data_IF_858403987067
#
_entry.id   IF_858403987067
#
_cell.length_a   1.000
_cell.length_b   1.000
_cell.length_c   1.000
_cell.angle_alpha   90.00
_cell.angle_beta   90.00
_cell.angle_gamma   90.00
#
_symmetry.space_group_name_H-M   'P 1'
#
loop_
_entity.id
_entity.type
_entity.pdbx_description
1 polymer ?
#
# COMPACT_ATOMS: atom_id res chain seq x y z
N UNK A 1 -14.90 3.67 14.16
CA UNK A 1 -13.64 4.11 13.68
C UNK A 1 -13.07 2.75 12.27
N UNK A 2 -13.30 3.04 10.81
CA UNK A 2 -12.90 2.60 10.55
C UNK A 2 -11.81 1.87 10.18
N UNK A 3 -11.73 0.16 9.93
CA UNK A 3 -10.25 -0.37 10.06
C UNK A 3 -9.00 0.38 9.29
N UNK A 4 -9.75 0.95 8.02
CA UNK A 4 -9.00 1.34 6.67
C UNK A 4 -8.81 2.88 6.77
N UNK A 5 -9.52 3.87 7.33
CA UNK A 5 -9.52 4.93 7.61
C UNK A 5 -8.39 5.57 8.51
N UNK A 6 -7.88 4.98 9.27
CA UNK A 6 -6.76 4.76 10.09
C UNK A 6 -5.41 4.63 9.56
N UNK A 7 -4.85 4.16 8.19
CA UNK A 7 -4.05 3.90 7.93
C UNK A 7 -4.01 5.71 6.75
N UNK A 8 -4.96 6.14 6.04
CA UNK A 8 -4.90 7.13 5.49
C UNK A 8 -3.89 7.86 6.11
N UNK A 9 -4.06 8.69 7.58
CA UNK A 9 -3.32 9.82 8.44
C UNK A 9 -1.46 9.11 7.88
N UNK A 10 -1.45 7.91 8.12
CA UNK A 10 0.26 8.09 7.82
C UNK A 10 0.72 8.07 6.77
N UNK A 11 -0.41 7.78 5.76
CA UNK A 11 0.02 8.31 4.20
C UNK A 11 -0.08 9.32 3.75
N UNK A 12 -0.67 10.45 4.41
CA UNK A 12 -1.10 11.69 4.40
C UNK A 12 -1.24 12.84 5.32
N UNK A 13 0.53 12.82 5.82
CA UNK A 13 0.61 14.35 6.42
C UNK A 13 1.03 15.24 5.81
N UNK A 14 -0.09 15.89 4.90
CA UNK A 14 -0.12 17.13 4.21
C UNK A 14 -1.41 17.44 4.51
N UNK A 15 -1.74 18.85 4.47
CA UNK A 15 -3.02 19.55 4.69
C UNK A 15 -3.23 19.59 3.08
N UNK A 16 -4.08 18.53 2.19
CA UNK A 16 -4.34 18.77 1.17
C UNK A 16 -5.63 18.27 0.92
N UNK A 17 -6.35 19.54 0.84
CA UNK A 17 -8.18 19.22 0.62
C UNK A 17 -8.35 18.22 -0.26
N UNK A 18 -8.30 17.11 -0.28
CA UNK A 18 -8.98 16.21 -1.29
C UNK A 18 -10.37 16.40 -2.25
N UNK A 19 -10.04 17.19 -3.02
CA UNK A 19 -11.14 17.47 -3.99
C UNK A 19 -11.00 16.06 -5.24
N UNK A 20 -11.91 15.42 -5.17
CA UNK A 20 -12.25 14.20 -5.74
C UNK A 20 -11.91 13.93 -7.28
N UNK A 21 -10.34 13.89 -7.35
CA UNK A 21 -10.79 12.82 -8.81
C UNK A 21 -10.31 11.39 -8.95
N UNK A 22 -10.82 10.77 -8.75
CA UNK A 22 -10.34 9.08 -8.62
C UNK A 22 -11.05 8.60 -9.40
N UNK A 23 -11.48 9.17 -10.53
CA UNK A 23 -12.26 8.03 -11.34
C UNK A 23 -12.10 8.33 -12.97
N UNK A 24 -10.95 9.56 -13.54
CA UNK A 24 -10.17 9.64 -15.12
C UNK A 24 -9.37 8.67 -15.02
N UNK A 25 -8.27 8.11 -14.05
CA UNK A 25 -7.22 7.24 -14.76
C UNK A 25 -7.80 5.97 -14.80
N UNK A 26 -8.58 5.12 -13.78
CA UNK A 26 -9.23 4.10 -14.49
C UNK A 26 -10.17 4.19 -15.13
N UNK A 27 -10.17 4.85 -16.17
CA UNK A 27 -10.32 5.13 -17.62
C UNK A 27 -9.88 4.73 -18.61
N UNK A 28 -8.75 5.53 -18.38
CA UNK A 28 -7.47 4.86 -19.30
C UNK A 28 -6.86 3.05 -18.98
N UNK A 29 -7.47 2.35 -18.56
CA UNK A 29 -6.91 1.32 -18.30
C UNK A 29 -5.43 0.89 -18.46
N UNK A 30 -5.00 1.59 -17.65
CA UNK A 30 -3.58 1.23 -17.33
C UNK A 30 -3.28 0.04 -16.31
N UNK A 31 -2.37 -0.85 -16.24
CA UNK A 31 -1.72 -1.71 -15.14
C UNK A 31 -1.57 -0.65 -14.44
N UNK A 32 -1.81 -1.01 -12.99
CA UNK A 32 -1.52 -0.64 -11.35
C UNK A 32 0.11 0.31 -11.16
N UNK A 33 0.81 -1.34 -12.09
CA UNK A 33 2.26 -1.26 -11.77
C UNK A 33 2.72 0.35 -13.00
N UNK A 34 1.78 -0.16 -14.28
CA UNK A 34 2.16 1.59 -14.98
C UNK A 34 1.80 2.57 -14.54
N UNK A 35 0.90 2.83 -13.88
CA UNK A 35 0.86 3.88 -13.38
C UNK A 35 1.99 4.08 -12.33
N UNK A 36 2.72 3.26 -11.40
CA UNK A 36 3.61 3.56 -10.31
C UNK A 36 4.70 4.21 -11.02
N UNK A 37 5.22 3.30 -12.35
CA UNK A 37 6.52 3.57 -13.08
C UNK A 37 6.28 4.78 -13.36
N UNK A 38 5.35 5.43 -14.31
CA UNK A 38 5.20 7.13 -14.22
C UNK A 38 5.02 7.82 -13.55
N UNK A 39 4.86 7.71 -12.55
CA UNK A 39 5.20 8.65 -11.29
C UNK A 39 6.20 8.35 -11.09
N UNK A 40 6.93 7.32 -10.82
CA UNK A 40 8.57 6.68 -10.54
C UNK A 40 9.23 8.03 -11.57
N UNK A 41 9.38 7.80 -12.84
CA UNK A 41 10.06 8.46 -14.13
C UNK A 41 9.64 9.82 -13.91
N UNK A 42 8.11 10.23 -13.57
CA UNK A 42 7.94 11.33 -13.43
C UNK A 42 8.92 12.38 -12.38
N UNK A 43 9.05 12.02 -11.05
CA UNK A 43 10.17 11.64 -9.86
C UNK A 43 11.63 11.78 -10.19
N UNK A 44 12.25 11.13 -10.78
CA UNK A 44 13.10 10.92 -11.36
C UNK A 44 13.78 12.19 -12.21
N UNK A 45 12.63 12.58 -13.09
CA UNK A 45 12.72 13.47 -14.34
C UNK A 45 13.57 14.73 -13.35
N UNK A 46 12.62 15.13 -12.32
CA UNK A 46 12.93 16.09 -11.02
C UNK A 46 13.82 16.37 -10.36
N UNK A 47 13.97 15.00 -9.57
CA UNK A 47 15.50 14.76 -8.98
C UNK A 47 16.59 15.40 -10.08
N UNK A 48 16.83 14.42 -11.16
CA UNK A 48 17.68 14.94 -11.71
C UNK A 48 18.02 15.96 -12.24
N UNK A 49 16.60 17.10 -12.68
CA UNK A 49 17.11 18.18 -13.21
C UNK A 49 17.63 19.26 -11.85
N UNK A 50 17.76 18.87 -10.75
CA UNK A 50 18.87 19.59 -9.15
C UNK A 50 19.76 19.34 -9.73
N UNK A 51 20.76 19.99 -8.86
CA UNK A 51 21.88 19.96 -8.27
C UNK A 51 22.07 19.31 -7.27
N UNK A 52 20.81 18.95 -6.40
CA UNK A 52 20.85 18.05 -4.92
C UNK A 52 20.76 16.89 -4.86
N UNK A 53 19.77 16.41 -5.89
CA UNK A 53 19.78 15.10 -5.96
C UNK A 53 19.46 14.16 -7.32
N UNK A 54 19.30 13.37 -7.16
CA UNK A 54 19.67 12.68 -8.32
C UNK A 54 18.73 11.14 -8.28
N UNK A 55 17.76 10.63 -8.95
CA UNK A 55 17.57 9.64 -8.76
C UNK A 55 17.22 7.84 -9.87
N UNK A 56 18.42 7.24 -9.29
CA UNK A 56 17.97 5.50 -10.58
C UNK A 56 17.37 4.89 -10.26
N UNK A 57 16.63 4.44 -11.56
CA UNK A 57 15.56 3.56 -12.03
C UNK A 57 15.82 1.89 -11.80
N UNK A 58 15.32 1.27 -11.66
CA UNK A 58 15.31 -0.14 -11.81
C UNK A 58 15.80 -0.31 -13.33
N UNK A 59 16.62 -1.26 -13.58
CA UNK A 59 16.59 -1.88 -14.78
C UNK A 59 15.59 -2.22 -15.39
N UNK A 60 15.35 -1.95 -16.79
CA UNK A 60 14.49 -2.35 -17.74
C UNK A 60 13.91 -3.92 -17.74
N UNK A 61 12.60 -4.04 -16.89
CA UNK A 61 12.36 -5.55 -16.47
C UNK A 61 12.45 -6.01 -14.92
N UNK A 62 13.36 -5.40 -14.50
CA UNK A 62 13.07 -5.33 -12.88
C UNK A 62 12.19 -4.89 -12.82
N UNK A 63 11.61 -5.54 -10.71
CA UNK A 63 10.95 -5.16 -10.28
C UNK A 63 11.44 -3.86 -9.07
N UNK A 64 12.71 -3.87 -8.79
CA UNK A 64 13.76 -3.39 -7.97
C UNK A 64 15.29 -2.79 -7.99
N UNK A 65 15.74 -1.98 -7.45
CA UNK A 65 17.08 -1.73 -7.77
C UNK A 65 17.84 -2.03 -7.44
N UNK A 66 17.70 -3.58 -6.11
CA UNK A 66 18.15 -4.69 -5.61
C UNK A 66 18.10 -5.63 -5.79
N UNK A 67 18.57 -7.18 -5.97
CA UNK A 67 18.54 -8.47 -5.54
C UNK A 67 18.35 -8.86 -4.46
N UNK A 68 17.52 -9.08 -3.46
CA UNK A 68 17.29 -9.16 -2.04
C UNK A 68 17.81 -10.91 -1.58
N UNK A 69 17.71 -11.72 -3.33
CA UNK A 69 17.79 -13.20 -3.01
C UNK A 69 19.13 -13.26 -4.06
N UNK A 70 19.80 -13.65 -2.75
CA UNK A 70 21.54 -13.72 -3.20
C UNK A 70 21.91 -15.28 -2.37
N UNK A 71 22.71 -15.60 -3.56
CA UNK A 71 23.87 -16.76 -2.20
C UNK A 71 24.29 -16.32 -1.08
N UNK A 72 24.31 -16.44 0.04
CA UNK A 72 25.06 -15.08 1.26
C UNK A 72 24.35 -14.44 1.82
N UNK A 73 23.26 -14.23 1.07
CA UNK A 73 22.32 -13.39 2.17
C UNK A 73 21.94 -13.20 3.27
N UNK A 74 22.65 -12.11 4.54
CA UNK A 74 23.02 -12.24 5.66
C UNK A 74 21.99 -12.29 6.56
N UNK A 75 20.81 -12.08 5.80
CA UNK A 75 19.61 -11.67 6.46
C UNK A 75 18.18 -12.54 5.58
N UNK A 76 17.43 -13.64 6.88
CA UNK A 76 16.25 -14.25 6.11
C UNK A 76 15.67 -13.05 4.94
N UNK A 77 14.90 -13.35 3.50
CA UNK A 77 14.19 -12.77 2.94
C UNK A 77 12.72 -13.42 2.73
N UNK A 78 11.61 -12.53 3.22
CA UNK A 78 10.49 -12.82 3.61
C UNK A 78 9.62 -12.46 1.98
N UNK A 79 8.90 -13.16 1.62
CA UNK A 79 8.34 -13.02 -0.02
C UNK A 79 6.14 -13.26 0.31
N UNK A 80 5.99 -12.53 0.07
CA UNK A 80 4.49 -12.23 -0.17
C UNK A 80 3.65 -12.07 -1.65
N UNK A 81 2.93 -13.05 -1.72
CA UNK A 81 2.04 -12.68 -2.61
C UNK A 81 1.03 -11.65 -2.79
N UNK A 82 1.10 -10.34 -3.32
CA UNK A 82 0.51 -9.21 -3.64
C UNK A 82 -0.74 -10.27 -4.45
N UNK A 83 -1.77 -9.53 -3.98
CA UNK A 83 -3.26 -9.56 -4.37
C UNK A 83 -3.26 -7.92 -5.46
N UNK A 84 -2.92 -7.43 -5.20
CA UNK A 84 -3.28 -5.85 -5.42
C UNK A 84 -2.00 -5.95 -6.98
N UNK A 85 -0.75 -6.34 -6.44
CA UNK A 85 -0.04 -6.14 -7.92
C UNK A 85 0.14 -7.54 -8.51
N UNK A 86 -0.47 -8.54 -8.36
CA UNK A 86 -0.33 -9.77 -9.14
C UNK A 86 0.97 -10.24 -9.03
N UNK A 87 1.65 -10.02 -8.12
CA UNK A 87 3.54 -10.62 -8.43
C UNK A 87 4.05 -10.90 -6.60
N UNK A 88 4.97 -11.39 -6.14
CA UNK A 88 5.91 -11.71 -5.37
C UNK A 88 6.08 -10.50 -4.97
N UNK A 89 6.05 -9.82 -3.96
CA UNK A 89 7.08 -8.38 -2.88
C UNK A 89 8.08 -9.50 -2.13
N UNK A 90 9.46 -8.80 -1.88
CA UNK A 90 10.13 -9.14 -1.37
C UNK A 90 10.73 -8.29 0.00
N UNK A 91 10.77 -8.93 1.41
CA UNK A 91 11.00 -7.81 2.48
C UNK A 91 12.41 -8.53 2.87
N UNK A 92 13.62 -7.66 3.69
CA UNK A 92 14.31 -7.75 4.43
C UNK A 92 14.26 -7.76 6.12
N UNK A 93 12.92 -7.39 6.26
CA UNK A 93 12.73 -7.79 7.60
C UNK A 93 10.87 -8.02 7.88
N UNK A 94 10.79 -8.31 9.12
CA UNK A 94 9.07 -8.81 9.21
C UNK A 94 8.56 -7.79 9.74
N UNK A 95 9.42 -6.00 9.53
CA UNK A 95 8.49 -4.84 10.03
C UNK A 95 7.83 -4.83 8.26
N UNK A 96 8.84 -4.67 7.48
CA UNK A 96 8.79 -4.62 6.03
C UNK A 96 7.35 -5.54 5.29
N UNK A 97 7.79 -6.60 5.66
CA UNK A 97 7.33 -7.65 5.56
C UNK A 97 5.27 -7.10 5.69
N UNK A 98 5.09 -6.90 7.17
CA UNK A 98 3.79 -6.47 7.67
C UNK A 98 3.64 -5.61 7.13
N UNK A 99 4.26 -4.41 6.70
CA UNK A 99 4.09 -3.05 5.53
C UNK A 99 3.97 -3.43 4.42
N UNK A 100 3.94 -4.47 3.85
CA UNK A 100 3.74 -4.93 2.51
C UNK A 100 2.23 -5.39 2.87
N UNK A 101 2.10 -6.25 3.36
CA UNK A 101 0.78 -6.56 4.14
C UNK A 101 -0.60 -5.35 4.22
N UNK A 102 0.05 -4.54 4.71
CA UNK A 102 -0.72 -3.38 5.09
C UNK A 102 -1.03 -2.48 3.84
N UNK A 103 -0.08 -2.28 2.91
CA UNK A 103 -0.51 -1.58 1.79
C UNK A 103 -1.21 -2.91 0.39
N UNK A 104 -0.92 -3.41 0.37
CA UNK A 104 -1.87 -4.73 -0.42
C UNK A 104 -3.35 -4.52 0.31
N UNK A 105 -3.70 -4.79 1.45
CA UNK A 105 -5.27 -4.39 1.97
C UNK A 105 -5.33 -2.98 1.77
N UNK A 106 -4.94 -1.62 1.79
CA UNK A 106 -5.19 -0.58 1.58
C UNK A 106 -5.40 -0.18 0.50
N UNK A 107 -7.00 0.19 0.61
CA UNK A 107 -8.11 0.96 -0.52
C UNK A 107 -7.11 1.69 -1.44
N UNK A 108 -7.02 2.81 -0.55
CA UNK A 108 -5.98 4.26 -0.71
C UNK A 108 -4.87 3.67 -1.31
N UNK A 109 -4.57 2.97 -1.58
CA UNK A 109 -2.82 2.51 -2.22
C UNK A 109 -3.33 2.11 -3.76
N UNK A 110 -3.08 2.77 -4.80
CA UNK A 110 -3.28 2.32 -5.67
C UNK A 110 -2.22 0.93 -6.41
N UNK A 111 -0.65 1.50 -5.93
CA UNK A 111 0.14 0.78 -6.31
C UNK A 111 0.90 0.94 -5.11
N UNK A 112 2.14 -0.28 -5.13
CA UNK A 112 3.22 0.08 -4.35
C UNK A 112 4.98 -0.60 -5.04
N UNK A 113 5.90 -0.63 -4.61
CA UNK A 113 6.82 -1.23 -4.84
C UNK A 113 8.30 -1.34 -3.84
N UNK A 114 8.42 -2.55 -3.62
CA UNK A 114 9.98 -2.65 -2.89
C UNK A 114 11.24 -2.27 -3.57
N UNK A 115 12.12 -1.42 -2.80
CA UNK A 115 13.04 -0.98 -3.01
C UNK A 115 13.34 -0.44 -4.36
N UNK A 116 12.45 0.90 -4.71
CA UNK A 116 12.11 1.09 -6.00
C UNK A 116 12.81 2.07 -6.84
N UNK A 117 13.47 2.88 -6.20
CA UNK A 117 14.62 3.63 -6.60
C UNK A 117 15.86 3.59 -5.76
N UNK A 118 16.94 3.99 -6.40
CA UNK A 118 18.50 4.59 -5.26
C UNK A 118 18.06 6.00 -5.74
N UNK A 119 17.90 6.87 -4.42
CA UNK A 119 18.31 8.09 -4.39
C UNK A 119 19.22 8.54 -4.11
N UNK A 120 20.32 9.57 -4.75
CA UNK A 120 21.60 10.05 -5.06
C UNK A 120 21.11 11.55 -4.35
N UNK A 121 21.89 12.59 -3.11
CA UNK A 121 21.82 13.51 -2.39
C UNK A 121 22.94 13.98 -1.79
N UNK A 122 23.17 15.42 -2.49
CA UNK A 122 24.41 15.75 -1.90
C UNK A 122 23.83 16.54 -0.42
N UNK A 123 25.09 16.47 0.49
CA UNK A 123 25.01 16.85 1.80
C UNK A 123 26.78 16.72 2.28
N UNK A 124 26.80 17.97 3.15
CA UNK A 124 27.95 18.11 3.63
C UNK A 124 29.45 17.74 2.78
N UNK A 125 29.28 18.37 1.55
CA UNK A 125 30.11 18.41 0.62
C UNK A 125 30.16 17.10 -0.24
N UNK A 126 29.46 15.82 0.16
CA UNK A 126 29.63 14.64 -0.52
C UNK A 126 28.25 14.18 -0.99
N UNK A 127 28.43 13.34 -1.99
CA UNK A 127 27.07 13.17 -2.75
C UNK A 127 27.50 11.45 -1.82
N UNK A 128 25.96 11.39 -1.43
CA UNK A 128 25.52 10.19 -0.73
C UNK A 128 24.16 9.28 -1.25
N UNK A 129 24.02 8.16 -0.77
CA UNK A 129 22.78 7.25 -1.16
C UNK A 129 22.11 6.59 -0.85
N UNK A 130 21.09 6.53 -1.46
CA UNK A 130 19.97 5.71 -0.09
C UNK A 130 18.70 5.19 -1.19
N UNK A 131 18.26 3.81 -0.58
CA UNK A 131 17.42 3.05 -1.19
C UNK A 131 16.18 2.86 -0.19
N UNK A 132 15.09 3.64 -0.57
CA UNK A 132 13.87 3.74 0.39
C UNK A 132 12.99 2.33 0.34
N UNK A 133 12.86 1.62 1.17
CA UNK A 133 12.24 0.38 1.20
C UNK A 133 10.78 0.28 0.53
N UNK A 134 9.65 1.27 0.56
CA UNK A 134 8.87 1.26 -0.36
C UNK A 134 8.75 2.61 -1.05
N UNK A 135 7.73 2.64 -2.18
CA UNK A 135 7.76 3.48 -3.03
C UNK A 135 5.70 2.99 -2.90
N UNK A 136 5.24 4.38 -2.54
CA UNK A 136 3.57 4.04 -2.75
C UNK A 136 3.03 5.16 -2.99
N UNK A 137 2.17 4.53 -4.07
CA UNK A 137 1.32 5.47 -5.05
C UNK A 137 -0.32 5.74 -4.40
N UNK A 138 -0.44 6.96 -4.16
CA UNK A 138 -1.83 7.26 -3.21
C UNK A 138 -1.88 8.43 -4.42
N UNK A 139 -3.42 8.29 -5.06
CA UNK A 139 -3.51 9.21 -5.94
C UNK A 139 -2.69 9.22 -7.49
N UNK A 140 -2.19 10.16 -7.28
CA UNK A 140 -1.49 10.32 -8.71
C UNK A 140 0.34 10.58 -7.91
N UNK A 141 0.08 10.81 -6.56
CA UNK A 141 1.43 11.33 -5.76
C UNK A 141 2.39 9.57 -5.14
N UNK A 142 3.43 10.42 -5.23
CA UNK A 142 4.50 8.91 -4.99
C UNK A 142 5.11 9.30 -3.67
N UNK A 143 4.76 8.61 -2.57
CA UNK A 143 5.81 8.91 -1.68
C UNK A 143 6.64 7.69 -1.24
N UNK A 144 7.94 7.95 -0.89
CA UNK A 144 8.73 6.91 -0.42
C UNK A 144 8.73 7.03 1.11
N UNK A 145 8.93 5.84 1.49
CA UNK A 145 8.51 4.97 2.72
C UNK A 145 10.40 4.45 3.31
N UNK A 146 10.59 4.59 4.49
CA UNK A 146 11.18 3.92 5.08
C UNK A 146 10.89 3.42 6.34
N UNK A 147 11.71 1.92 6.67
CA UNK A 147 10.74 1.26 7.66
C UNK A 147 11.71 0.88 8.80
N UNK A 148 12.10 1.51 9.96
CA UNK A 148 13.00 1.25 10.89
C UNK A 148 12.08 0.43 11.89
N UNK A 149 12.85 -0.20 13.04
CA UNK A 149 12.39 -0.23 14.37
C UNK A 149 12.67 1.03 15.10
N UNK A 150 11.72 1.49 15.89
CA UNK A 150 12.48 3.03 17.00
C UNK A 150 13.98 2.89 17.56
N UNK A 151 14.17 1.94 17.84
CA UNK A 151 15.45 1.32 18.57
C UNK A 151 16.34 2.17 17.81
N UNK A 152 16.17 1.95 16.20
CA UNK A 152 17.14 1.76 15.12
C UNK A 152 17.42 3.06 14.49
N UNK A 153 16.34 4.51 15.04
CA UNK A 153 16.03 5.44 14.86
C UNK A 153 16.87 6.10 15.35
N UNK A 154 17.89 6.36 14.62
CA UNK A 154 18.90 7.58 15.01
C UNK A 154 19.08 9.18 14.53
N UNK A 155 20.01 9.63 15.15
CA UNK A 155 19.95 11.00 14.60
C UNK A 155 20.15 11.53 12.99
N UNK A 156 21.07 10.39 12.55
CA UNK A 156 21.50 10.66 11.16
C UNK A 156 20.07 10.25 10.17
N UNK A 157 19.64 8.86 10.74
CA UNK A 157 18.29 8.86 9.70
C UNK A 157 17.24 9.52 10.24
N UNK A 158 17.12 10.55 11.29
CA UNK A 158 15.88 11.70 11.56
C UNK A 158 16.84 12.66 10.25
N UNK A 159 18.18 13.07 10.71
CA UNK A 159 18.47 14.23 9.50
C UNK A 159 18.02 13.37 8.23
N UNK A 160 18.79 12.57 7.73
CA UNK A 160 18.48 11.77 6.10
C UNK A 160 16.95 12.35 5.70
N UNK A 161 15.92 11.55 6.82
CA UNK A 161 14.40 11.49 6.82
C UNK A 161 13.80 13.29 6.35
N UNK A 162 14.17 14.43 7.77
CA UNK A 162 14.01 15.61 7.33
C UNK A 162 14.91 16.03 5.99
N UNK A 163 15.63 15.76 5.45
CA UNK A 163 16.36 15.92 4.35
C UNK A 163 15.39 16.10 2.63
N UNK A 164 15.40 14.26 2.65
CA UNK A 164 14.31 13.69 2.19
C UNK A 164 13.12 14.06 2.17
N UNK A 165 12.56 14.95 3.53
CA UNK A 165 11.13 15.44 3.24
C UNK A 165 11.57 16.96 2.17
N UNK A 166 12.19 17.40 2.61
CA UNK A 166 12.48 18.69 2.60
C UNK A 166 12.39 18.78 0.49
N UNK A 167 13.28 17.94 -0.08
CA UNK A 167 13.82 17.69 -1.50
C UNK A 167 12.65 17.23 -2.17
N UNK A 168 12.04 16.16 -1.61
CA UNK A 168 11.04 15.75 -2.14
C UNK A 168 9.69 16.13 -2.41
N UNK A 169 9.27 17.31 -1.53
CA UNK A 169 8.20 17.93 -1.37
C UNK A 169 8.34 18.75 -2.76
N UNK A 170 9.49 19.61 -2.95
CA UNK A 170 9.90 19.75 -4.83
C UNK A 170 9.27 19.54 -6.10
N UNK A 171 9.41 17.96 -5.82
CA UNK A 171 9.33 17.54 -6.78
C UNK A 171 7.89 16.56 -6.82
N UNK A 172 6.97 17.08 -5.75
CA UNK A 172 5.59 16.82 -5.46
C UNK A 172 5.87 15.18 -5.34
N UNK A 173 6.23 14.94 -4.77
CA UNK A 173 6.61 13.67 -3.94
C UNK A 173 7.25 13.46 -2.38
N UNK A 174 6.78 12.54 -2.12
CA UNK A 174 6.57 12.86 -0.31
C UNK A 174 7.42 11.90 0.07
N UNK A 175 8.10 11.24 1.55
CA UNK A 175 9.03 10.89 2.06
C UNK A 175 8.73 10.61 3.56
N UNK A 176 8.64 9.52 4.16
CA UNK A 176 8.13 9.53 5.47
C UNK A 176 8.92 7.88 6.01
N UNK A 177 9.14 8.21 7.42
CA UNK A 177 9.62 7.24 8.38
C UNK A 177 8.73 6.32 8.66
N UNK A 178 8.25 5.20 8.70
CA UNK A 178 7.66 4.37 9.73
C UNK A 178 8.11 3.42 10.66
N UNK A 179 7.76 3.54 11.89
CA UNK A 179 8.28 2.24 13.20
C UNK A 179 7.33 1.22 13.60
N UNK A 180 7.47 0.47 14.26
CA UNK A 180 6.69 -0.68 14.22
C UNK A 180 5.48 0.25 15.30
N UNK A 181 5.80 1.08 15.80
CA UNK A 181 4.09 1.66 16.20
C UNK A 181 3.19 1.92 15.34
N UNK A 182 3.62 2.66 14.11
CA UNK A 182 3.31 3.07 12.65
C UNK A 182 2.39 1.48 12.32
N UNK A 183 2.80 0.63 12.06
CA UNK A 183 2.69 -0.73 11.40
C UNK A 183 2.38 -1.56 11.92
N UNK A 184 2.38 -1.39 13.67
CA UNK A 184 1.69 -2.62 14.18
C UNK A 184 0.39 -1.78 15.42
N UNK A 185 0.17 -0.77 14.72
CA UNK A 185 -1.06 -0.15 15.30
C UNK A 185 -2.46 -0.87 15.32
N UNK A 186 -2.89 -1.21 17.22
CA UNK A 186 -4.26 -2.50 17.37
C UNK A 186 -3.64 -3.35 16.25
N UNK A 187 -4.95 -3.65 15.55
CA UNK A 187 -4.90 -5.18 15.32
C UNK A 187 -4.89 -5.06 13.53
N UNK A 188 -4.03 -3.82 13.06
CA UNK A 188 -4.16 -3.88 11.65
C UNK A 188 -3.08 -4.75 10.94
N UNK A 189 -2.52 -5.19 11.80
CA UNK A 189 -1.59 -6.28 10.71
C UNK A 189 -2.28 -7.41 10.57
N UNK A 190 -2.91 -7.89 11.77
CA UNK A 190 -3.71 -8.83 11.95
C UNK A 190 -4.74 -9.24 11.18
N UNK A 191 -5.57 -8.06 11.47
CA UNK A 191 -6.83 -7.77 10.40
C UNK A 191 -6.29 -7.57 9.04
N UNK A 192 -5.22 -7.03 8.16
CA UNK A 192 -4.62 -7.23 6.81
C UNK A 192 -4.29 -8.68 6.57
N UNK A 193 -3.73 -9.76 7.47
CA UNK A 193 -3.48 -10.88 7.25
C UNK A 193 -4.48 -11.66 7.00
N UNK A 194 -5.53 -11.45 8.04
CA UNK A 194 -7.15 -12.44 7.19
C UNK A 194 -7.95 -11.70 6.40
N UNK A 195 -7.30 -10.71 5.80
CA UNK A 195 -8.41 -9.95 4.65
C UNK A 195 -7.37 -10.72 3.76
N UNK A 196 -6.29 -10.65 3.71
CA UNK A 196 -5.35 -11.79 2.57
C UNK A 196 -4.74 -12.71 2.10
N UNK A 197 -6.06 -13.58 3.11
CA UNK A 197 -5.59 -14.98 3.60
C UNK A 197 -6.41 -15.35 2.93
N UNK A 198 -7.97 -14.76 2.59
CA UNK A 198 -9.09 -14.63 1.70
C UNK A 198 -8.79 -14.56 0.47
N UNK A 199 -8.25 -13.40 0.12
CA UNK A 199 -7.91 -12.43 -1.12
C UNK A 199 -7.29 -12.87 -2.07
N UNK A 200 -6.54 -14.34 -1.84
CA UNK A 200 -5.86 -15.06 -2.37
C UNK A 200 -6.17 -15.77 -3.55
N UNK A 201 -7.53 -15.90 -2.98
CA UNK A 201 -7.99 -17.04 -3.45
C UNK A 201 -8.67 -16.47 -4.78
N UNK A 202 -9.12 -17.28 -6.05
CA UNK A 202 -10.10 -16.79 -6.88
C UNK A 202 -11.10 -16.74 -7.24
N UNK A 203 -12.00 -15.73 -7.25
CA UNK A 203 -12.96 -15.43 -7.74
C UNK A 203 -13.50 -14.99 -9.31
N UNK A 204 -14.34 -15.39 -9.32
CA UNK A 204 -15.07 -15.00 -11.31
C UNK A 204 -15.85 -12.95 -10.69
N UNK A 205 -15.32 -12.50 -11.85
CA UNK A 205 -16.44 -11.10 -11.50
C UNK A 205 -18.00 -11.10 -11.26
N UNK A 206 -18.62 -12.11 -11.59
CA UNK A 206 -19.98 -12.35 -11.49
C UNK A 206 -20.19 -13.18 -9.36
N UNK A 207 -19.16 -13.63 -9.34
CA UNK A 207 -19.51 -14.16 -7.70
C UNK A 207 -19.08 -13.11 -7.01
N UNK A 208 -17.92 -12.06 -7.40
CA UNK A 208 -17.68 -10.16 -6.50
C UNK A 208 -19.23 -10.07 -6.92
N UNK A 209 -19.58 -9.53 -8.11
CA UNK A 209 -20.83 -9.29 -8.12
C UNK A 209 -22.05 -9.41 -7.32
N UNK A 210 -21.99 -10.66 -7.53
CA UNK A 210 -23.36 -11.95 -6.58
C UNK A 210 -22.76 -11.17 -5.08
N UNK A 211 -21.67 -10.86 -4.38
CA UNK A 211 -21.45 -10.91 -3.36
C UNK A 211 -21.55 -9.48 -2.75
N UNK A 212 -21.11 -8.27 -3.71
CA UNK A 212 -21.98 -6.78 -3.94
C UNK A 212 -23.04 -6.49 -3.56
N UNK A 213 -24.19 -7.65 -4.47
CA UNK A 213 -25.13 -7.75 -4.26
C UNK A 213 -26.27 -7.88 -2.96
N UNK A 214 -25.93 -9.03 -2.44
CA UNK A 214 -25.73 -9.66 -1.24
C UNK A 214 -25.58 -8.44 -0.05
N UNK A 215 -24.63 -7.65 -0.17
CA UNK A 215 -24.46 -6.79 0.74
C UNK A 215 -24.79 -5.81 1.12
N UNK A 216 -25.45 -5.19 -0.08
CA UNK A 216 -26.46 -4.35 -1.21
C UNK A 216 -27.81 -4.51 -0.06
N UNK A 217 -28.40 -5.57 -0.03
CA UNK A 217 -29.18 -5.75 0.12
C UNK A 217 -29.57 -6.20 1.93
N UNK A 218 -28.59 -6.11 2.88
CA UNK A 218 -28.83 -6.26 4.00
C UNK A 218 -27.84 -4.94 4.31
N UNK A 219 -28.63 -4.56 5.64
CA UNK A 219 -28.15 -3.78 6.69
C UNK A 219 -27.04 -3.91 7.85
N UNK A 220 -25.67 -3.97 7.55
CA UNK A 220 -24.53 -4.01 8.32
C UNK A 220 -24.49 -5.59 8.71
N UNK A 221 -24.78 -6.71 7.65
CA UNK A 221 -24.73 -7.87 8.33
C UNK A 221 -23.41 -7.99 9.10
N UNK A 222 -23.34 -9.68 9.63
CA UNK A 222 -21.86 -9.94 9.97
C UNK A 222 -21.19 -10.34 9.24
N UNK A 223 -19.75 -10.84 8.91
CA UNK A 223 -18.83 -11.53 8.24
C UNK A 223 -19.13 -12.80 8.55
N UNK A 224 -19.91 -13.69 9.53
CA UNK A 224 -20.28 -15.24 9.65
C UNK A 224 -21.57 -15.21 8.20
N UNK A 225 -22.25 -14.27 7.52
CA UNK A 225 -23.28 -14.12 6.88
C UNK A 225 -22.73 -14.77 5.53
N UNK A 226 -21.47 -13.87 5.28
CA UNK A 226 -20.64 -14.60 4.21
C UNK A 226 -19.53 -15.74 4.24
N UNK A 227 -19.42 -16.16 5.06
CA UNK A 227 -18.67 -17.64 5.54
C UNK A 227 -17.08 -17.52 5.81
N UNK A 228 -16.83 -16.13 6.55
CA UNK A 228 -16.01 -15.68 6.88
C UNK A 228 -14.92 -16.69 7.68
N UNK A 229 -15.64 -17.68 8.52
CA UNK A 229 -15.08 -18.71 9.30
C UNK A 229 -14.52 -19.68 8.56
N UNK A 230 -15.49 -20.04 7.60
CA UNK A 230 -15.01 -21.34 6.44
C UNK A 230 -14.04 -21.01 5.53
N UNK A 231 -13.24 -19.82 5.55
CA UNK A 231 -12.00 -19.53 5.19
C UNK A 231 -11.91 -18.99 3.12
N UNK A 232 -12.97 -20.35 2.69
CA UNK A 232 -12.53 -20.26 1.23
C UNK A 232 -13.81 -19.96 0.25
N UNK A 233 -14.98 -19.88 1.15
CA UNK A 233 -16.41 -19.54 0.42
C UNK A 233 -16.25 -18.19 -0.52
N UNK A 234 -17.04 -18.17 -1.89
CA UNK A 234 -16.92 -17.38 -2.92
C UNK A 234 -17.17 -15.73 -2.29
N UNK A 235 -17.96 -16.31 -1.05
CA UNK A 235 -18.48 -14.48 -0.34
C UNK A 235 -17.78 -14.30 0.08
N UNK A 236 -17.06 -14.93 1.70
CA UNK A 236 -15.79 -14.89 1.89
C UNK A 236 -14.30 -13.79 0.99
N UNK A 237 -14.16 -14.56 0.47
CA UNK A 237 -13.46 -14.08 -0.91
C UNK A 237 -13.80 -12.37 -1.35
N UNK A 238 -15.17 -12.91 -1.90
CA UNK A 238 -15.77 -11.58 -2.38
C UNK A 238 -15.73 -10.33 -1.35
N UNK A 239 -16.37 -10.57 -0.06
CA UNK A 239 -16.04 -9.76 0.90
C UNK A 239 -14.34 -9.19 1.53
N UNK A 240 -13.73 -10.00 0.92
CA UNK A 240 -12.22 -9.16 1.07
C UNK A 240 -11.72 -8.73 0.13
N UNK A 241 -12.09 -9.16 -1.19
CA UNK A 241 -11.98 -8.12 -2.41
C UNK A 241 -12.73 -7.02 -2.09
N UNK A 242 -13.93 -6.82 -1.75
CA UNK A 242 -14.41 -5.42 -1.68
C UNK A 242 -13.85 -4.42 -0.68
N UNK A 243 -13.41 -5.11 0.44
CA UNK A 243 -12.37 -4.76 1.17
C UNK A 243 -11.09 -3.82 0.51
N UNK A 244 -10.67 -4.95 0.39
CA UNK A 244 -9.08 -4.55 -0.55
C UNK A 244 -9.32 -3.15 -1.55
N UNK A 245 -10.27 -3.37 -2.20
CA UNK A 245 -10.97 -2.29 -3.94
C UNK A 245 -11.32 -0.94 -2.86
N UNK A 246 -11.98 -0.89 -1.68
CA UNK A 246 -12.95 -0.08 -1.26
C UNK A 246 -14.14 0.22 -0.81
N UNK A 247 -14.91 -0.74 -1.42
CA UNK A 247 -16.28 -0.89 -1.88
C UNK A 247 -16.37 -1.19 -0.73
N UNK A 248 -15.95 -2.26 0.15
CA UNK A 248 -16.21 -2.85 1.85
C UNK A 248 -15.76 -2.11 2.59
N UNK A 249 -16.43 -2.25 4.01
CA UNK A 249 -15.66 -1.96 5.17
C UNK A 249 -16.23 -2.65 6.30
N UNK A 250 -15.33 -2.93 7.10
CA UNK A 250 -15.64 -3.45 8.41
C UNK A 250 -15.24 -2.91 9.82
N UNK A 251 -16.03 -3.33 11.07
CA UNK A 251 -15.53 -2.85 12.18
C UNK A 251 -14.22 -3.01 12.54
N UNK A 252 -13.38 -2.10 13.04
CA UNK A 252 -12.11 -1.78 12.69
C UNK A 252 -11.46 -1.54 14.42
N UNK A 253 -12.63 -1.94 15.49
CA UNK A 253 -11.96 -1.74 16.67
C UNK A 253 -11.14 -2.86 17.56
N UNK A 254 -10.75 -3.73 16.24
CA UNK A 254 -10.28 -5.34 17.13
C UNK A 254 -10.15 -6.37 16.48
N UNK A 255 -9.69 -7.28 16.54
CA UNK A 255 -9.33 -8.15 15.33
C UNK A 255 -10.66 -8.44 14.52
N UNK A 256 -10.72 -8.42 13.45
CA UNK A 256 -11.88 -8.78 12.50
C UNK A 256 -11.85 -10.40 12.61
N UNK A 257 -13.30 -10.85 13.14
CA UNK A 257 -14.11 -12.21 13.45
C UNK A 257 -15.27 -12.10 12.46
N UNK A 258 -16.16 -13.60 12.66
CA UNK A 258 -17.44 -13.70 12.15
C UNK A 258 -18.48 -12.66 12.91
N UNK A 259 -18.42 -12.17 14.10
CA UNK A 259 -18.77 -10.98 14.84
C UNK A 259 -19.01 -9.75 14.41
N UNK A 260 -17.92 -9.43 13.78
CA UNK A 260 -17.50 -7.96 13.12
C UNK A 260 -18.49 -7.77 12.06
N UNK A 261 -18.97 -6.78 12.06
CA UNK A 261 -19.88 -6.06 10.94
C UNK A 261 -19.16 -5.54 9.76
N UNK A 262 -19.88 -5.88 8.27
CA UNK A 262 -19.56 -5.36 7.33
C UNK A 262 -20.50 -4.38 6.37
N UNK A 263 -19.97 -3.63 5.90
CA UNK A 263 -20.94 -2.81 5.27
C UNK A 263 -20.83 -1.97 4.00
N UNK A 264 -21.07 -1.63 2.35
CA UNK A 264 -20.96 -0.51 1.81
C UNK A 264 -20.23 0.82 2.15
N UNK A 265 -18.59 1.05 1.71
CA UNK A 265 -18.37 2.64 1.42
C UNK A 265 -19.41 3.27 0.35
N UNK A 266 -19.17 4.55 0.53
CA UNK A 266 -19.91 5.38 -0.46
C UNK A 266 -19.30 4.67 -2.01
N UNK A 267 -17.99 4.56 -2.04
CA UNK A 267 -17.43 4.16 -3.32
C UNK A 267 -18.49 2.62 -3.60
N UNK A 268 -18.60 1.98 -2.79
CA UNK A 268 -19.35 0.56 -2.56
C UNK A 268 -20.89 0.95 -3.21
N UNK A 269 -21.70 1.83 -2.83
CA UNK A 269 -23.47 2.28 -3.13
C UNK A 269 -23.19 2.52 -4.51
N UNK A 270 -22.33 3.03 -5.16
CA UNK A 270 -22.04 3.47 -6.49
C UNK A 270 -22.14 2.52 -7.57
N UNK A 271 -21.05 1.50 -7.15
CA UNK A 271 -20.75 0.28 -8.45
C UNK A 271 -22.20 -0.54 -8.93
N UNK A 272 -22.44 -0.54 -10.15
CA UNK A 272 -23.77 -0.98 -10.65
C UNK A 272 -25.17 -0.85 -10.28
N UNK A 273 -24.73 0.99 -9.72
CA UNK A 273 -26.49 1.69 -9.70
C UNK A 273 -26.81 2.60 -11.24
N UNK A 274 -25.78 2.16 -12.04
CA UNK A 274 -26.33 2.49 -13.79
C UNK A 274 -26.81 1.45 -14.20
N UNK A 275 -28.29 0.68 -14.20
CA UNK A 275 -29.56 0.43 -15.05
C UNK A 275 -30.65 1.55 -15.28
#
# INVERSE_FOLDING_TARGET
MNFISNLSPIWCDTTYSSTHQPLVEIALGLPRQALLAQALMRAQRGANATDVLRMDLPPKGEPRIRNLVHRGAPRPVFKTTSVKLCRVVQSESALEHETALLLDVSPTVRAYAEQPVRIHYWVDDIWRSHVPDFAVLVDCRVTFVEIKFEKDVDAEVRRRTALMQERLKVLDSGYCLMTERHVRQGDHVRNAQRVMRRARHAITEAQRFATLEKLRSMERPRLSEFGWSVGDSHEAVGIARLIMSGHATADGQGPLSDQSCVWLTEAGKLVGGAA
#
